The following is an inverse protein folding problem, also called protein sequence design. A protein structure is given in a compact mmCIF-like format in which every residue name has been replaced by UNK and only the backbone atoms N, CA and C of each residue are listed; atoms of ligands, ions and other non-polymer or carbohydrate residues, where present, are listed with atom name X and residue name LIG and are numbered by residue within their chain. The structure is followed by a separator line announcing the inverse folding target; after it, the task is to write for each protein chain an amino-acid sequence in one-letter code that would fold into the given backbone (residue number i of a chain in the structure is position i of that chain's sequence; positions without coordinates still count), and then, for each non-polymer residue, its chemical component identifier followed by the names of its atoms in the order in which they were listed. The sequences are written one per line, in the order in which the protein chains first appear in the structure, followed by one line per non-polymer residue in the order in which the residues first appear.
data_IF_348657865872
#
_entry.id   IF_348657865872
#
_cell.length_a   1.000
_cell.length_b   1.000
_cell.length_c   1.000
_cell.angle_alpha   90.00
_cell.angle_beta   90.00
_cell.angle_gamma   90.00
#
_symmetry.space_group_name_H-M   'P 1'
#
loop_
_entity.id
_entity.type
_entity.pdbx_description
1 polymer ?
#
# COMPACT_ATOMS: atom_id res chain seq x y z
N UNK A 1 10.64 -21.88 7.01
CA UNK A 1 10.87 -20.96 7.04
C UNK A 1 11.37 -19.65 7.12
N UNK A 2 10.11 -19.22 7.14
CA UNK A 2 9.68 -17.69 7.97
C UNK A 2 9.84 -17.22 9.21
N UNK A 3 9.65 -18.47 9.89
CA UNK A 3 9.69 -18.37 11.90
C UNK A 3 11.74 -18.66 11.27
N UNK A 4 12.43 -18.78 10.93
CA UNK A 4 14.00 -18.96 10.93
C UNK A 4 14.30 -17.82 10.54
N UNK A 5 13.71 -17.70 8.76
CA UNK A 5 14.03 -16.00 8.50
C UNK A 5 14.28 -14.97 9.85
N UNK A 6 13.10 -14.75 10.45
CA UNK A 6 12.59 -13.35 11.56
C UNK A 6 13.89 -13.58 12.54
N UNK A 7 13.84 -15.37 13.22
CA UNK A 7 14.87 -15.49 14.33
C UNK A 7 16.44 -15.75 13.96
N UNK A 8 16.21 -15.78 12.48
CA UNK A 8 18.14 -15.23 12.06
C UNK A 8 18.35 -13.36 12.04
N UNK A 9 17.22 -12.84 11.46
CA UNK A 9 17.18 -11.18 11.20
C UNK A 9 17.32 -10.98 12.77
N UNK A 10 16.43 -11.10 13.63
CA UNK A 10 16.36 -11.06 15.71
C UNK A 10 17.95 -10.92 16.12
N UNK A 11 18.71 -12.72 15.60
CA UNK A 11 19.96 -12.57 16.26
C UNK A 11 21.34 -11.92 15.49
N UNK A 12 20.68 -11.52 14.30
CA UNK A 12 21.94 -10.51 13.53
C UNK A 12 21.59 -9.66 14.32
N UNK A 13 20.82 -8.60 14.61
CA UNK A 13 20.27 -7.23 14.82
C UNK A 13 20.80 -7.07 16.40
N UNK A 14 20.45 -8.35 17.30
CA UNK A 14 21.06 -7.89 18.46
C UNK A 14 22.61 -8.30 18.61
N UNK A 15 23.04 -9.00 17.80
CA UNK A 15 24.31 -9.31 17.74
C UNK A 15 25.41 -7.71 17.31
N UNK A 16 24.50 -7.15 16.11
CA UNK A 16 25.01 -6.09 15.56
C UNK A 16 24.79 -4.76 16.74
N UNK A 17 23.60 -4.91 17.10
CA UNK A 17 23.52 -3.59 18.98
C UNK A 17 24.68 -4.05 20.06
N UNK A 18 25.23 -5.25 19.95
CA UNK A 18 26.36 -5.73 21.28
C UNK A 18 27.62 -5.41 20.42
N UNK A 19 27.82 -5.58 19.34
CA UNK A 19 29.01 -4.97 19.38
C UNK A 19 29.18 -3.24 18.45
N UNK A 20 28.31 -2.70 18.12
CA UNK A 20 28.43 -1.15 17.91
C UNK A 20 27.94 -0.11 19.30
N UNK A 21 26.75 -0.68 20.16
CA UNK A 21 26.35 0.09 21.05
C UNK A 21 25.27 0.96 20.20
N UNK A 22 25.03 0.90 19.44
CA UNK A 22 24.46 1.85 18.09
C UNK A 22 22.94 2.20 18.24
N UNK A 23 21.85 3.10 18.70
CA UNK A 23 20.59 3.38 19.20
C UNK A 23 19.87 3.24 17.79
N UNK A 24 20.55 3.37 16.72
CA UNK A 24 19.47 3.16 15.42
C UNK A 24 20.03 2.41 14.43
N UNK A 25 19.22 1.58 13.95
CA UNK A 25 19.35 0.39 12.71
C UNK A 25 18.75 0.84 11.66
N UNK A 26 19.43 1.09 10.37
CA UNK A 26 19.13 1.29 8.84
C UNK A 26 19.26 -0.36 8.22
N UNK A 27 18.04 -1.02 7.70
CA UNK A 27 18.29 -2.08 7.08
C UNK A 27 17.91 -2.00 5.39
N UNK A 28 18.27 -2.44 4.92
CA UNK A 28 18.62 -2.70 3.09
C UNK A 28 19.04 -4.21 3.33
N UNK A 29 18.94 -4.52 1.37
CA UNK A 29 19.08 -5.97 0.87
C UNK A 29 17.57 -6.18 0.95
N UNK A 30 17.64 -7.49 -0.19
CA UNK A 30 16.47 -8.12 -0.44
C UNK A 30 15.59 -8.22 1.03
N UNK A 31 15.96 -9.28 1.83
CA UNK A 31 15.69 -9.82 3.28
C UNK A 31 14.90 -8.57 4.03
N UNK A 32 15.36 -7.29 3.93
CA UNK A 32 14.80 -6.43 4.50
C UNK A 32 13.50 -6.02 4.18
N UNK A 33 13.15 -6.90 2.95
CA UNK A 33 11.22 -6.45 2.60
C UNK A 33 10.77 -7.20 3.74
N UNK A 34 11.20 -8.36 4.16
CA UNK A 34 10.41 -8.96 4.94
C UNK A 34 9.85 -8.50 6.62
N UNK A 35 8.80 -7.66 5.99
CA UNK A 35 7.87 -6.55 6.63
C UNK A 35 8.01 -7.29 8.47
N UNK A 36 7.96 -8.67 8.10
CA UNK A 36 7.41 -9.72 9.61
C UNK A 36 8.34 -9.31 10.35
N UNK A 37 9.92 -9.85 9.75
CA UNK A 37 11.13 -9.55 10.21
C UNK A 37 11.18 -8.34 10.74
N UNK A 38 10.88 -6.93 10.16
CA UNK A 38 11.34 -5.98 10.65
C UNK A 38 10.50 -5.57 11.38
N UNK A 39 8.69 -6.04 11.92
CA UNK A 39 8.22 -5.58 12.70
C UNK A 39 8.40 -6.59 14.32
N UNK A 40 9.00 -7.51 14.10
CA UNK A 40 10.21 -7.99 15.38
C UNK A 40 11.04 -7.42 15.65
N UNK A 41 11.74 -6.93 14.98
CA UNK A 41 12.67 -6.22 15.24
C UNK A 41 12.07 -5.01 16.10
N UNK A 42 11.44 -4.21 15.49
CA UNK A 42 10.96 -2.86 16.04
C UNK A 42 10.63 -3.12 17.60
N UNK A 43 9.97 -4.48 17.90
CA UNK A 43 9.01 -4.75 18.81
C UNK A 43 10.11 -5.54 19.90
N UNK A 44 11.07 -6.37 19.54
CA UNK A 44 11.88 -6.96 20.30
C UNK A 44 13.21 -6.85 20.49
N UNK A 45 13.88 -5.90 19.46
CA UNK A 45 15.11 -5.42 18.99
C UNK A 45 15.44 -4.27 19.87
N UNK A 46 17.08 -4.40 20.18
CA UNK A 46 17.25 -3.36 21.59
C UNK A 46 17.43 -1.85 20.69
N UNK A 47 17.09 -1.21 19.17
CA UNK A 47 17.25 -0.36 18.94
C UNK A 47 16.10 0.87 19.09
N UNK A 48 16.31 1.65 19.45
CA UNK A 48 15.24 2.89 19.66
C UNK A 48 14.42 3.48 18.51
N UNK A 49 15.20 3.57 17.25
CA UNK A 49 14.78 3.66 15.84
C UNK A 49 14.92 2.62 14.72
N UNK A 50 14.35 1.95 14.02
CA UNK A 50 14.46 1.38 12.67
C UNK A 50 14.10 2.36 11.49
N UNK A 51 15.06 2.17 10.79
CA UNK A 51 14.92 2.81 9.31
C UNK A 51 15.02 1.67 7.91
N UNK A 52 14.01 1.76 7.23
CA UNK A 52 14.14 0.33 6.42
C UNK A 52 14.04 1.04 4.64
N UNK A 53 15.10 0.88 4.16
CA UNK A 53 14.69 1.36 2.79
C UNK A 53 13.40 0.72 1.88
N UNK A 54 12.59 1.70 1.30
CA UNK A 54 11.88 1.53 0.76
C UNK A 54 12.13 0.08 -0.85
N UNK A 55 12.62 0.83 -1.76
CA UNK A 55 13.41 -0.03 -2.59
C UNK A 55 14.35 -1.26 -2.19
N UNK A 56 14.26 -1.54 -0.94
CA UNK A 56 15.26 -2.54 -0.40
C UNK A 56 16.17 -3.44 -0.69
N UNK A 57 15.54 -4.32 -2.21
CA UNK A 57 16.52 -4.99 -2.84
C UNK A 57 17.49 -4.36 -3.76
N UNK A 58 17.53 -5.02 -5.05
CA UNK A 58 18.68 -4.53 -6.19
C UNK A 58 18.33 -3.50 -6.43
N UNK A 59 17.33 -2.69 -6.78
CA UNK A 59 16.43 -1.46 -7.11
C UNK A 59 17.09 -0.43 -6.41
N UNK A 60 17.02 -0.50 -5.53
CA UNK A 60 17.72 0.57 -4.81
C UNK A 60 19.21 0.93 -4.56
N UNK A 61 20.14 0.28 -4.89
CA UNK A 61 21.55 -0.05 -5.48
C UNK A 61 22.05 1.38 -6.22
N UNK A 62 20.87 1.92 -7.34
CA UNK A 62 21.19 2.64 -7.88
C UNK A 62 21.30 3.98 -6.81
N UNK A 63 20.48 4.04 -6.30
CA UNK A 63 20.65 5.61 -5.29
C UNK A 63 21.67 4.93 -4.51
N UNK A 64 21.68 3.63 -3.60
CA UNK A 64 23.24 3.72 -3.13
C UNK A 64 24.13 4.12 -3.09
N UNK A 65 24.21 4.03 -4.68
CA UNK A 65 25.37 4.04 -5.74
C UNK A 65 25.66 5.35 -5.92
N UNK A 66 24.83 6.19 -6.40
CA UNK A 66 25.02 7.32 -6.48
C UNK A 66 25.24 8.11 -4.48
N UNK A 67 24.54 7.82 -3.43
CA UNK A 67 25.34 8.25 -2.57
C UNK A 67 26.49 8.45 -2.09
N UNK A 68 26.66 6.69 -1.98
CA UNK A 68 28.33 6.45 -2.13
C UNK A 68 29.27 7.54 -2.82
N UNK A 69 28.94 7.96 -4.16
CA UNK A 69 29.97 8.59 -4.77
C UNK A 69 29.73 9.98 -4.45
N UNK A 70 28.58 10.60 -4.07
CA UNK A 70 28.55 11.92 -2.98
C UNK A 70 28.57 12.01 -2.03
N UNK A 71 28.98 11.05 -1.47
CA UNK A 71 29.20 11.50 0.27
C UNK A 71 31.22 10.56 0.51
N UNK A 72 31.05 9.52 0.05
CA UNK A 72 32.62 8.76 0.23
C UNK A 72 34.07 8.99 -0.92
N UNK A 73 33.51 9.68 -2.26
CA UNK A 73 34.19 10.01 -3.20
C UNK A 73 34.23 11.47 -3.20
N UNK A 74 33.02 12.06 -3.42
CA UNK A 74 33.15 13.52 -3.89
C UNK A 74 33.27 14.16 -2.21
N UNK A 75 33.46 13.67 -0.95
CA UNK A 75 33.52 14.70 -0.01
C UNK A 75 31.75 15.45 0.66
N UNK A 76 31.24 15.38 -0.26
CA UNK A 76 30.01 16.05 -0.07
C UNK A 76 29.55 16.20 1.55
N UNK A 77 29.11 17.07 1.91
CA UNK A 77 28.04 17.44 3.16
C UNK A 77 26.78 15.70 2.86
N UNK A 78 26.77 15.21 4.22
CA UNK A 78 25.46 14.30 4.28
C UNK A 78 24.63 15.45 4.55
N UNK A 79 23.17 15.70 4.00
CA UNK A 79 22.54 17.07 3.92
C UNK A 79 22.24 16.97 6.04
N UNK A 80 21.86 17.77 6.38
CA UNK A 80 21.73 18.24 7.41
C UNK A 80 20.12 17.37 8.30
N UNK A 81 19.84 16.81 9.05
CA UNK A 81 18.44 16.29 9.07
C UNK A 81 17.81 16.78 10.19
N UNK A 82 16.54 17.51 9.88
CA UNK A 82 15.48 18.09 10.85
C UNK A 82 13.96 16.92 10.53
N UNK A 83 13.81 16.23 11.44
CA UNK A 83 12.40 15.73 11.01
C UNK A 83 12.65 14.16 10.55
N UNK A 84 11.36 13.93 9.32
CA UNK A 84 11.48 12.71 8.90
C UNK A 84 12.54 12.23 8.13
N UNK A 85 12.82 10.65 7.50
CA UNK A 85 13.62 10.46 6.04
C UNK A 85 13.45 11.91 4.85
N UNK A 86 14.24 11.21 3.81
CA UNK A 86 14.40 12.12 2.79
C UNK A 86 13.92 11.35 1.08
N UNK A 87 13.23 10.02 1.82
CA UNK A 87 12.71 9.55 0.48
C UNK A 87 11.44 10.42 0.02
N UNK A 88 10.79 11.37 1.13
CA UNK A 88 9.33 11.88 0.64
C UNK A 88 8.33 11.20 0.11
N UNK A 89 8.19 9.90 0.52
CA UNK A 89 7.38 9.26 0.80
C UNK A 89 7.37 8.37 -0.63
N UNK A 90 8.65 7.84 -1.04
CA UNK A 90 8.84 6.88 -2.20
C UNK A 90 8.52 7.34 -3.06
N UNK A 91 7.94 9.42 -3.56
CA UNK A 91 7.17 9.38 -4.58
C UNK A 91 8.02 10.18 -5.34
N UNK A 92 8.71 9.37 -5.91
CA UNK A 92 10.31 9.85 -6.76
C UNK A 92 10.05 9.49 -8.34
N UNK A 93 9.33 8.61 -8.62
CA UNK A 93 8.79 8.44 -9.85
C UNK A 93 7.81 10.16 -11.11
N UNK A 94 7.40 9.93 -11.96
CA UNK A 94 6.94 10.39 -12.57
C UNK A 94 5.44 11.10 -12.21
N UNK A 95 5.03 12.17 -12.39
CA UNK A 95 3.57 12.22 -12.50
C UNK A 95 2.63 13.29 -12.89
N UNK A 96 1.34 13.08 -13.94
CA UNK A 96 0.64 13.83 -14.85
C UNK A 96 -0.13 14.80 -14.32
N UNK A 97 -0.04 15.82 -15.16
CA UNK A 97 -1.08 17.15 -15.03
C UNK A 97 -2.60 16.33 -14.94
N UNK A 98 -3.36 17.76 -14.34
CA UNK A 98 -4.86 17.30 -15.03
C UNK A 98 -4.87 17.32 -16.24
N UNK A 99 -4.68 18.10 -17.20
CA UNK A 99 -4.31 19.11 -18.87
C UNK A 99 -3.79 17.53 -19.60
N UNK A 100 -2.96 16.71 -19.51
CA UNK A 100 -2.64 15.76 -19.92
C UNK A 100 -3.34 14.36 -19.53
N UNK A 101 -4.13 14.82 -18.89
CA UNK A 101 -4.97 13.49 -18.56
C UNK A 101 -5.69 13.60 -18.98
N UNK A 102 -6.67 14.63 -19.06
CA UNK A 102 -7.78 15.29 -19.43
C UNK A 102 -7.53 14.90 -21.52
N UNK A 103 -6.41 15.83 -21.94
CA UNK A 103 -6.04 14.90 -23.09
C UNK A 103 -6.31 13.84 -23.65
N UNK A 104 -5.74 12.88 -22.56
CA UNK A 104 -5.66 11.63 -23.32
C UNK A 104 -7.01 11.02 -23.10
N UNK A 105 -8.02 11.25 -21.95
CA UNK A 105 -9.27 10.96 -21.74
C UNK A 105 -10.31 11.37 -22.77
N UNK A 106 -9.97 12.30 -23.27
CA UNK A 106 -10.59 12.61 -24.51
C UNK A 106 -10.61 12.44 -26.00
N UNK A 107 -8.77 11.95 -26.10
CA UNK A 107 -8.81 11.11 -27.25
C UNK A 107 -9.21 9.78 -27.18
N UNK A 108 -9.21 9.15 -26.41
CA UNK A 108 -9.50 7.74 -26.17
C UNK A 108 -11.68 7.76 -26.02
N UNK A 109 -12.25 9.06 -25.97
CA UNK A 109 -13.45 9.45 -26.01
C UNK A 109 -14.27 8.84 -24.70
N UNK A 110 -12.74 8.30 -23.42
CA UNK A 110 -13.89 7.87 -22.10
C UNK A 110 -14.04 8.80 -21.18
N UNK A 111 -15.87 9.07 -21.01
CA UNK A 111 -16.19 9.60 -20.41
C UNK A 111 -15.91 9.43 -18.70
N UNK A 112 -15.96 10.80 -18.69
CA UNK A 112 -15.35 11.13 -17.10
C UNK A 112 -15.90 12.40 -16.37
N UNK A 113 -16.09 12.65 -14.51
CA UNK A 113 -15.95 13.82 -14.73
C UNK A 113 -14.86 14.51 -13.46
N UNK A 114 -14.70 15.62 -13.66
CA UNK A 114 -13.55 16.52 -13.49
C UNK A 114 -14.00 17.47 -11.79
N UNK A 115 -13.49 16.84 -11.12
CA UNK A 115 -14.12 17.38 -9.15
C UNK A 115 -12.29 18.33 -9.23
N UNK A 116 -12.83 18.52 -7.90
CA UNK A 116 -11.33 19.81 -7.27
C UNK A 116 -12.00 19.81 -5.93
N UNK A 117 -10.72 19.83 -4.84
CA UNK A 117 -11.01 19.92 -3.09
C UNK A 117 -12.28 18.73 -2.78
N UNK A 118 -12.82 19.46 -2.15
CA UNK A 118 -13.52 18.32 -0.88
C UNK A 118 -14.92 17.91 -1.65
N UNK A 119 -15.35 18.71 -3.11
CA UNK A 119 -15.85 17.51 -3.88
C UNK A 119 -15.55 16.49 -4.36
N UNK A 120 -14.47 16.58 -4.72
CA UNK A 120 -13.40 15.66 -5.42
C UNK A 120 -13.36 14.59 -4.17
N UNK A 121 -12.85 14.49 -2.98
CA UNK A 121 -12.48 13.52 -2.10
C UNK A 121 -13.42 12.78 -1.03
N UNK A 122 -15.04 13.90 -1.48
CA UNK A 122 -16.16 13.23 -1.13
C UNK A 122 -16.51 12.54 -1.95
N UNK A 123 -16.61 12.51 -2.96
CA UNK A 123 -16.99 11.76 -4.51
C UNK A 123 -16.31 10.34 -4.07
N UNK A 124 -15.05 10.38 -4.06
CA UNK A 124 -14.34 9.01 -3.75
C UNK A 124 -14.96 8.36 -2.92
N UNK A 125 -14.86 8.80 -1.74
CA UNK A 125 -14.59 8.30 -0.19
C UNK A 125 -15.95 8.11 -0.53
N UNK A 126 -17.19 8.33 -0.94
CA UNK A 126 -18.15 7.74 -1.02
C UNK A 126 -18.44 6.72 -2.12
N UNK A 127 -17.63 6.55 -2.87
CA UNK A 127 -17.62 5.27 -3.79
C UNK A 127 -16.87 4.49 -2.51
N UNK A 128 -15.92 4.23 -2.18
CA UNK A 128 -15.11 3.20 -1.23
C UNK A 128 -16.22 3.00 -0.24
N UNK A 129 -17.04 3.94 0.46
CA UNK A 129 -18.13 3.76 1.75
C UNK A 129 -19.25 3.05 1.05
N UNK A 130 -19.31 2.87 -0.46
CA UNK A 130 -20.31 2.03 -1.00
C UNK A 130 -19.45 0.50 -1.38
N UNK A 131 -18.37 0.49 -0.88
CA UNK A 131 -17.80 -0.79 -1.25
C UNK A 131 -17.48 -0.87 -2.59
N UNK A 132 -16.97 -0.13 -3.20
CA UNK A 132 -16.47 0.19 -4.23
C UNK A 132 -15.37 -0.34 -4.70
N UNK A 133 -14.69 -0.80 -5.67
CA UNK A 133 -13.24 -0.76 -5.60
C UNK A 133 -12.68 0.53 -6.44
N UNK A 134 -11.73 1.26 -6.62
CA UNK A 134 -11.43 2.28 -6.94
C UNK A 134 -9.44 2.09 -7.15
N UNK A 135 -9.62 2.28 -8.84
CA UNK A 135 -8.01 2.40 -9.29
C UNK A 135 -7.70 3.72 -8.85
N UNK A 136 -6.44 4.12 -8.25
CA UNK A 136 -6.18 5.16 -7.96
C UNK A 136 -4.48 5.64 -8.45
N UNK A 137 -4.37 6.55 -9.45
CA UNK A 137 -3.72 7.16 -9.74
C UNK A 137 -3.78 9.02 -9.51
N UNK A 138 -2.31 8.97 -8.81
CA UNK A 138 -2.39 9.86 -8.03
C UNK A 138 -1.12 11.19 -7.99
N UNK A 139 -0.60 12.11 -8.43
CA UNK A 139 0.42 12.58 -8.19
C UNK A 139 2.00 11.81 -8.42
N UNK A 140 2.98 11.87 -7.90
CA UNK A 140 4.24 11.07 -8.26
C UNK A 140 4.38 9.86 -7.77
N UNK A 141 4.50 8.82 -9.21
CA UNK A 141 4.70 7.27 -8.73
C UNK A 141 5.77 7.18 -7.80
N UNK A 142 5.46 6.09 -6.80
CA UNK A 142 6.27 5.36 -5.52
C UNK A 142 7.27 4.60 -6.65
N UNK A 143 8.30 4.79 -5.80
CA UNK A 143 9.93 4.25 -5.67
C UNK A 143 9.56 3.07 -4.96
N UNK A 144 9.88 1.51 -5.11
CA UNK A 144 10.25 0.73 -5.17
C UNK A 144 8.64 -0.57 -5.40
N UNK A 145 8.69 -1.68 -4.82
CA UNK A 145 7.99 -2.66 -5.17
C UNK A 145 5.66 -2.58 -4.46
N UNK A 146 5.75 -1.40 -3.31
CA UNK A 146 4.95 -1.11 -2.81
C UNK A 146 3.70 0.06 -3.69
N UNK A 147 2.78 -0.17 -3.57
CA UNK A 147 2.08 1.06 -3.98
C UNK A 147 1.62 1.73 -2.74
N UNK A 148 1.94 3.16 -2.31
CA UNK A 148 1.80 3.84 -1.01
C UNK A 148 0.68 5.21 -1.62
N UNK A 149 -0.75 4.63 -2.46
CA UNK A 149 -0.98 5.65 -2.71
C UNK A 149 -1.01 6.76 -3.81
N UNK A 150 0.15 6.59 -4.55
CA UNK A 150 0.29 6.91 -5.47
C UNK A 150 -0.51 6.78 -6.47
N UNK A 151 0.29 4.78 -6.97
CA UNK A 151 -0.85 3.84 -8.11
C UNK A 151 -1.60 2.84 -7.16
N UNK A 152 -1.99 2.76 -6.84
CA UNK A 152 -2.94 2.20 -5.99
C UNK A 152 -4.06 1.33 -6.33
N UNK A 153 -4.83 0.39 -5.59
CA UNK A 153 -6.29 -0.30 -5.64
C UNK A 153 -6.43 0.03 -5.03
N UNK A 154 -8.04 0.55 -4.00
CA UNK A 154 -8.50 1.01 -2.89
C UNK A 154 -9.28 0.50 -2.92
N UNK A 155 -9.89 0.59 -1.68
CA UNK A 155 -11.30 -0.74 -1.07
C UNK A 155 -11.50 -0.09 0.45
N UNK A 156 -12.57 -0.37 1.16
CA UNK A 156 -12.85 -0.41 2.43
C UNK A 156 -12.29 -1.65 3.03
N UNK A 157 -11.72 -1.14 4.04
CA UNK A 157 -11.24 -1.86 4.91
C UNK A 157 -12.39 -2.96 5.50
N UNK A 158 -13.42 -2.19 6.30
CA UNK A 158 -14.39 -2.69 6.76
C UNK A 158 -15.44 -4.04 6.08
N UNK A 159 -15.00 -4.00 5.09
CA UNK A 159 -15.86 -4.80 4.07
C UNK A 159 -15.61 -6.56 4.06
N UNK A 160 -16.66 -7.35 4.74
CA UNK A 160 -16.34 -8.80 4.82
C UNK A 160 -16.10 -9.37 3.29
N UNK A 161 -16.36 -8.81 2.20
CA UNK A 161 -16.13 -9.02 0.39
C UNK A 161 -15.05 -8.76 0.30
N UNK A 162 -14.53 -7.33 0.68
CA UNK A 162 -13.48 -6.81 -0.36
C UNK A 162 -12.39 -7.38 -0.25
N UNK A 163 -11.91 -8.42 0.33
CA UNK A 163 -10.89 -9.23 0.29
C UNK A 163 -10.86 -9.84 -0.68
N UNK A 164 -12.14 -10.64 -0.86
CA UNK A 164 -12.54 -11.68 -1.83
C UNK A 164 -12.64 -11.45 -3.36
N UNK A 165 -13.54 -9.89 -3.33
CA UNK A 165 -13.83 -9.18 -4.62
C UNK A 165 -12.78 -9.06 -5.00
N UNK A 166 -11.08 -8.16 -4.45
CA UNK A 166 -10.59 -7.76 -5.44
C UNK A 166 -9.10 -8.87 -5.51
N UNK A 167 -9.51 -9.65 -4.88
CA UNK A 167 -8.44 -11.23 -5.15
C UNK A 167 -8.93 -12.13 -6.58
N UNK A 168 -10.05 -11.58 -6.45
CA UNK A 168 -11.13 -12.44 -7.75
C UNK A 168 -11.79 -12.35 -9.25
N UNK A 169 -11.19 -10.47 -8.93
CA UNK A 169 -12.28 -9.87 -9.95
C UNK A 169 -11.14 -8.89 -10.70
N UNK A 170 -9.95 -8.89 -9.93
CA UNK A 170 -8.80 -7.47 -9.99
C UNK A 170 -7.46 -8.43 -10.06
N UNK A 171 -7.12 -8.79 -9.49
CA UNK A 171 -5.82 -9.16 -8.76
C UNK A 171 -5.74 -11.09 -9.63
N UNK A 172 -7.15 -11.79 -9.75
CA UNK A 172 -6.87 -12.97 -10.55
C UNK A 172 -5.97 -13.61 -9.81
N UNK A 173 -6.35 -14.11 -8.22
CA UNK A 173 -5.30 -15.16 -7.71
C UNK A 173 -6.03 -15.52 -5.98
N UNK A 174 -5.51 -15.96 -5.69
CA UNK A 174 -6.53 -16.89 -4.03
C UNK A 174 -7.17 -16.01 -3.35
N UNK A 175 -8.54 -16.42 -2.94
CA UNK A 175 -9.55 -15.19 -2.65
C UNK A 175 -9.04 -14.63 -1.31
N UNK A 176 -8.24 -15.84 -0.54
CA UNK A 176 -7.79 -15.11 1.15
C UNK A 176 -6.58 -14.34 0.98
N UNK A 177 -5.98 -13.95 0.30
CA UNK A 177 -4.68 -13.24 0.17
C UNK A 177 -4.85 -12.24 1.11
N UNK A 178 -4.54 -11.38 2.69
CA UNK A 178 -4.65 -10.43 2.70
C UNK A 178 -4.24 -9.07 1.81
N UNK A 179 -4.87 -7.75 2.14
CA UNK A 179 -3.80 -6.79 1.65
C UNK A 179 -3.57 -5.79 2.80
N UNK A 180 -2.88 -4.57 2.41
CA UNK A 180 -2.46 -4.31 4.16
C UNK A 180 -3.29 -2.17 3.82
N UNK A 181 -2.96 -2.04 4.67
CA UNK A 181 -3.84 -1.23 5.08
C UNK A 181 -2.74 0.08 4.95
N UNK A 182 -3.55 1.23 4.54
CA UNK A 182 -3.22 2.98 4.92
C UNK A 182 -4.07 3.45 5.91
N UNK A 183 -3.32 3.93 6.38
CA UNK A 183 -3.94 4.70 7.78
C UNK A 183 -3.32 5.96 7.82
N UNK A 184 -4.37 7.30 7.97
CA UNK A 184 -3.90 8.39 8.88
C UNK A 184 -3.03 8.24 10.32
N UNK A 185 -1.86 8.91 10.07
CA UNK A 185 -0.87 8.74 10.81
C UNK A 185 -1.21 9.11 12.30
N UNK A 186 -1.58 10.27 12.58
CA UNK A 186 -2.33 10.42 13.73
C UNK A 186 -3.10 9.44 14.59
N UNK A 187 -3.96 8.67 13.68
CA UNK A 187 -4.67 7.39 13.86
C UNK A 187 -4.25 6.28 14.34
N UNK A 188 -3.09 6.12 13.79
CA UNK A 188 -2.53 5.21 13.92
C UNK A 188 -2.30 3.87 14.84
N UNK A 189 -2.93 4.25 16.01
CA UNK A 189 -2.46 3.70 17.59
C UNK A 189 -4.35 3.28 18.17
N UNK A 190 -4.64 4.03 17.15
CA UNK A 190 -6.34 3.47 17.61
C UNK A 190 -6.73 2.62 16.71
N UNK A 191 -5.75 2.01 15.82
CA UNK A 191 -6.45 0.66 15.21
C UNK A 191 -5.42 -0.63 15.10
N UNK A 192 -4.02 -0.34 15.72
CA UNK A 192 -2.61 -1.46 15.49
C UNK A 192 -1.95 -0.86 16.64
N UNK A 193 -1.31 -2.51 17.69
CA UNK A 193 -0.74 -1.78 18.50
C UNK A 193 0.51 -1.60 18.43
N UNK A 194 0.84 0.02 17.53
CA UNK A 194 1.75 0.66 16.85
C UNK A 194 1.52 2.22 16.88
N UNK A 195 3.03 2.74 17.45
CA UNK A 195 3.04 4.34 17.84
C UNK A 195 4.30 4.93 16.78
N UNK A 196 4.54 4.16 16.04
CA UNK A 196 5.53 4.96 15.08
C UNK A 196 5.23 4.90 13.56
N UNK A 197 6.03 5.61 13.10
CA UNK A 197 5.57 5.54 11.36
C UNK A 197 6.15 4.46 10.84
N UNK A 198 5.16 3.93 9.61
CA UNK A 198 5.42 3.18 8.97
C UNK A 198 4.81 3.30 7.85
N UNK A 199 5.86 4.50 6.26
CA UNK A 199 5.33 5.21 5.38
C UNK A 199 5.70 4.35 4.55
N UNK A 200 5.92 3.37 4.73
CA UNK A 200 6.43 2.54 3.45
C UNK A 200 5.83 0.83 3.04
N UNK A 201 4.93 0.60 4.15
CA UNK A 201 4.42 -0.61 4.15
C UNK A 201 5.35 -1.70 4.22
N UNK A 202 6.40 -1.60 5.78
CA UNK A 202 7.59 -2.14 6.02
C UNK A 202 7.22 -2.88 7.10
N UNK A 203 6.67 -2.38 7.61
CA UNK A 203 6.25 -2.75 9.19
C UNK A 203 4.84 -3.79 9.58
N UNK A 204 4.92 -4.61 10.32
CA UNK A 204 4.30 -5.50 10.56
C UNK A 204 3.37 -5.52 12.00
N UNK A 205 2.31 -4.85 12.55
CA UNK A 205 1.79 -4.76 13.70
C UNK A 205 0.35 -5.83 14.08
N UNK A 206 0.25 -5.79 15.19
CA UNK A 206 -1.26 -6.40 15.54
C UNK A 206 -2.31 -5.18 15.71
N UNK A 207 -3.69 -5.86 15.04
CA UNK A 207 -4.48 -4.63 15.42
C UNK A 207 -4.72 -4.59 16.33
N UNK A 208 -5.02 -3.83 16.99
CA UNK A 208 -5.55 -3.11 18.39
C UNK A 208 -6.37 -3.91 19.11
N UNK A 209 -6.67 -4.61 20.25
CA UNK A 209 -6.85 -5.21 20.97
C UNK A 209 -8.62 -4.94 20.86
N UNK A 210 -9.09 -4.07 20.92
CA UNK A 210 -10.15 -3.47 21.08
C UNK A 210 -10.95 -3.66 19.58
N UNK A 211 -10.48 -4.21 18.63
CA UNK A 211 -10.89 -3.95 17.27
C UNK A 211 -11.12 -5.56 16.78
N UNK A 212 -10.41 -6.12 17.41
CA UNK A 212 -10.36 -7.89 17.41
C UNK A 212 -11.96 -8.60 17.49
N UNK A 213 -11.70 -9.65 16.41
CA UNK A 213 -13.09 -10.45 17.01
C UNK A 213 -12.73 -11.63 17.70
N UNK A 214 -12.66 -12.53 18.57
CA UNK A 214 -11.95 -13.57 18.87
C UNK A 214 -12.65 -14.32 18.28
N UNK A 215 -12.21 -15.87 17.88
CA UNK A 215 -12.37 -16.80 17.32
C UNK A 215 -13.29 -17.63 18.70
N UNK A 216 -14.67 -18.00 18.09
CA UNK A 216 -15.45 -19.47 18.85
C UNK A 216 -15.08 -20.16 18.97
N UNK A 217 -15.41 -20.73 20.41
CA UNK A 217 -15.03 -22.59 20.03
C UNK A 217 -14.66 -23.24 19.05
N UNK A 218 -16.51 -23.21 18.31
CA UNK A 218 -16.78 -23.95 17.08
C UNK A 218 -15.76 -23.43 16.07
N UNK A 219 -14.84 -22.20 15.86
CA UNK A 219 -14.34 -21.86 14.68
C UNK A 219 -13.26 -22.50 14.79
N UNK A 220 -12.59 -22.67 15.93
CA UNK A 220 -11.53 -23.67 16.12
C UNK A 220 -11.22 -25.04 15.76
N UNK A 221 -12.36 -25.35 15.22
CA UNK A 221 -12.58 -26.40 14.85
C UNK A 221 -11.98 -26.38 13.04
N UNK A 222 -12.79 -25.41 12.23
CA UNK A 222 -12.57 -24.93 10.95
C UNK A 222 -11.27 -25.47 10.42
N UNK A 223 -10.94 -25.63 9.73
CA UNK A 223 -9.44 -25.56 8.70
C UNK A 223 -9.34 -25.29 7.66
N UNK A 224 -8.09 -24.73 6.67
CA UNK A 224 -8.16 -24.35 5.85
C UNK A 224 -8.99 -23.33 5.09
N UNK A 225 -9.76 -23.14 3.94
CA UNK A 225 -10.30 -21.65 3.42
C UNK A 225 -11.65 -21.27 4.23
N UNK A 226 -11.98 -22.53 5.04
CA UNK A 226 -13.33 -22.26 6.30
C UNK A 226 -12.54 -21.00 7.32
N UNK A 227 -11.66 -21.75 8.17
CA UNK A 227 -10.85 -20.82 8.68
C UNK A 227 -10.56 -18.94 8.30
N UNK A 228 -10.12 -19.41 6.74
CA UNK A 228 -9.60 -17.95 6.61
C UNK A 228 -10.81 -17.22 6.24
N UNK A 229 -11.42 -17.77 6.30
CA UNK A 229 -13.34 -17.04 6.11
C UNK A 229 -13.69 -16.32 7.09
N UNK A 230 -13.34 -16.42 8.36
CA UNK A 230 -13.85 -15.89 9.51
C UNK A 230 -13.32 -15.04 9.98
N UNK A 231 -14.19 -13.58 9.68
CA UNK A 231 -13.72 -12.43 9.85
C UNK A 231 -12.74 -12.41 11.66
N UNK A 232 -11.56 -11.52 11.48
CA UNK A 232 -10.51 -11.32 12.97
C UNK A 232 -10.66 -10.36 13.10
N UNK A 233 -11.76 -9.39 12.84
CA UNK A 233 -11.67 -7.68 13.18
C UNK A 233 -12.56 -7.25 12.51
N UNK A 234 -13.19 -5.72 13.28
CA UNK A 234 -13.87 -4.74 12.77
C UNK A 234 -13.07 -4.50 11.10
N UNK A 235 -12.38 -4.79 10.66
CA UNK A 235 -11.42 -4.46 9.08
C UNK A 235 -11.07 -5.43 8.79
N UNK A 236 -12.29 -6.75 8.50
CA UNK A 236 -11.48 -7.90 7.88
C UNK A 236 -11.11 -8.15 6.74
N UNK A 237 -10.99 -6.68 5.91
CA UNK A 237 -10.11 -7.18 4.75
C UNK A 237 -8.57 -6.81 4.77
N UNK A 238 -8.11 -6.28 6.15
CA UNK A 238 -7.34 -5.75 5.95
C UNK A 238 -6.32 -6.62 6.59
N UNK A 239 -7.09 -7.96 8.30
CA UNK A 239 -6.39 -7.92 9.07
C UNK A 239 -6.34 -10.08 8.66
N UNK A 240 -4.55 -10.64 9.08
CA UNK A 240 -4.31 -11.75 8.86
C UNK A 240 -5.07 -12.00 9.62
N UNK A 241 -5.31 -13.85 9.55
CA UNK A 241 -5.29 -14.82 10.83
C UNK A 241 -4.71 -14.73 12.00
N UNK A 242 -3.55 -14.02 11.95
CA UNK A 242 -2.97 -13.85 13.57
C UNK A 242 -3.11 -12.60 14.03
N UNK A 243 -4.20 -11.85 13.42
CA UNK A 243 -4.79 -10.52 13.70
C UNK A 243 -3.78 -9.46 13.66
N UNK A 244 -2.76 -9.49 12.55
CA UNK A 244 -1.36 -8.64 12.21
C UNK A 244 -2.00 -8.41 10.82
N UNK A 245 -1.36 -7.25 10.60
CA UNK A 245 -1.33 -6.20 9.15
C UNK A 245 -0.45 -5.75 8.81
N UNK A 246 0.17 -5.13 8.01
CA UNK A 246 1.27 -4.32 7.33
C UNK A 246 0.97 -3.13 7.04
N UNK A 247 1.25 -2.25 7.76
CA UNK A 247 0.82 -0.99 7.54
C UNK A 247 1.60 -0.19 6.82
N UNK A 248 0.75 1.02 6.06
CA UNK A 248 1.27 2.44 5.88
C UNK A 248 0.09 3.16 6.81
N UNK A 249 1.64 4.18 7.01
CA UNK A 249 1.15 5.61 7.90
C UNK A 249 1.15 6.44 6.50
N UNK A 250 -0.03 7.09 6.76
CA UNK A 250 -0.04 8.35 5.45
C UNK A 250 0.33 9.93 6.03
N UNK A 251 1.10 10.67 5.50
CA UNK A 251 1.35 11.88 6.08
C UNK A 251 0.70 13.15 5.31
N UNK A 252 0.15 14.06 5.82
CA UNK A 252 -0.18 14.99 4.81
C UNK A 252 0.79 15.80 4.27
N UNK A 253 2.36 15.97 4.73
CA UNK A 253 3.19 16.54 4.03
C UNK A 253 3.98 15.80 3.13
N UNK A 254 3.68 14.41 2.83
CA UNK A 254 4.04 13.83 1.70
C UNK A 254 3.25 13.67 0.81
N UNK A 255 1.60 13.24 1.15
CA UNK A 255 1.10 12.76 -0.12
C UNK A 255 -0.37 13.20 0.84
N UNK A 256 -0.49 14.82 0.27
CA UNK A 256 -2.06 15.70 1.16
C UNK A 256 -2.85 15.04 0.48
N UNK A 257 -3.00 14.67 -1.02
CA UNK A 257 -4.05 14.12 -1.80
C UNK A 257 -4.54 12.65 -0.87
N UNK A 258 -3.71 12.01 -0.85
CA UNK A 258 -4.10 10.91 -0.22
C UNK A 258 -4.19 10.71 1.00
N UNK A 259 -3.76 11.42 1.77
CA UNK A 259 -4.14 12.02 3.27
C UNK A 259 -5.67 12.81 3.21
N UNK A 260 -6.38 13.51 2.63
CA UNK A 260 -7.24 14.04 2.56
C UNK A 260 -8.21 12.94 2.02
N UNK A 261 -8.37 12.30 1.08
CA UNK A 261 -8.90 10.86 0.80
C UNK A 261 -9.25 9.96 2.42
N UNK A 262 -8.41 9.71 2.68
CA UNK A 262 -8.67 9.37 3.92
C UNK A 262 -9.38 10.00 5.25
N UNK A 263 -9.17 11.13 4.88
CA UNK A 263 -9.93 12.32 5.93
C UNK A 263 -11.62 12.04 5.47
N UNK A 264 -11.44 12.44 4.16
CA UNK A 264 -13.01 12.11 3.63
C UNK A 264 -13.35 11.19 4.23
N UNK A 265 -12.77 9.87 3.81
CA UNK A 265 -13.28 8.49 4.08
C UNK A 265 -13.49 8.77 5.63
N UNK A 266 -13.00 8.75 6.68
CA UNK A 266 -12.88 8.96 7.77
C UNK A 266 -14.03 9.96 8.59
N UNK A 267 -14.47 10.98 7.81
CA UNK A 267 -15.60 11.94 8.13
C UNK A 267 -17.14 11.45 7.60
N UNK A 268 -17.01 10.66 6.41
CA UNK A 268 -17.94 9.45 6.28
C UNK A 268 -18.41 8.16 7.24
N UNK A 269 -17.68 7.55 7.49
CA UNK A 269 -17.73 6.09 8.46
C UNK A 269 -17.17 5.99 9.46
N UNK A 270 -16.29 6.71 10.06
CA UNK A 270 -15.84 6.89 11.62
C UNK A 270 -14.09 5.93 11.54
N UNK A 271 -14.14 5.59 9.72
CA UNK A 271 -12.84 4.80 9.67
C UNK A 271 -11.72 5.69 9.00
N UNK A 272 -10.37 5.60 9.63
CA UNK A 272 -9.63 6.62 9.08
C UNK A 272 -8.66 5.77 7.95
N UNK A 273 -8.62 4.20 7.58
CA UNK A 273 -8.27 3.33 7.30
C UNK A 273 -8.61 3.06 5.95
N UNK A 274 -7.99 2.37 4.51
CA UNK A 274 -8.28 1.46 3.46
C UNK A 274 -7.36 0.44 3.06
N UNK A 275 -7.97 -0.55 2.26
CA UNK A 275 -7.36 -1.42 1.65
C UNK A 275 -6.56 -0.52 0.56
N UNK A 276 -4.95 -0.86 0.49
CA UNK A 276 -4.18 -0.55 -0.26
C UNK A 276 -3.28 -1.43 -0.63
N UNK A 277 -3.60 -1.41 -2.10
CA UNK A 277 -2.78 -2.91 -2.99
C UNK A 277 -2.32 -2.03 -4.12
N UNK A 278 -1.22 -2.96 -4.93
CA UNK A 278 -0.41 -1.99 -5.66
C UNK A 278 -1.48 -2.10 -6.93
N UNK A 279 -1.07 -0.97 -7.93
CA UNK A 279 -2.27 -1.14 -9.15
C UNK A 279 -1.62 -1.94 -10.26
N UNK A 280 -2.44 -3.01 -10.78
CA UNK A 280 -1.73 -3.82 -11.54
C UNK A 280 -2.45 -4.97 -11.64
N UNK A 281 -2.98 -6.23 -12.71
CA UNK A 281 -3.12 -7.32 -12.27
C UNK A 281 -2.03 -8.37 -12.39
N UNK A 282 -2.25 -9.15 -12.37
CA UNK A 282 -1.47 -10.74 -12.05
C UNK A 282 -0.31 -10.79 -12.92
N UNK A 283 0.54 -10.47 -13.04
CA UNK A 283 1.87 -10.78 -14.41
C UNK A 283 2.27 -9.27 -14.78
N UNK A 284 1.70 -8.16 -14.10
CA UNK A 284 2.26 -6.80 -15.06
C UNK A 284 2.61 -5.87 -13.48
N UNK A 285 3.62 -4.80 -13.85
CA UNK A 285 4.43 -4.03 -12.93
C UNK A 285 3.16 -3.10 -12.95
N UNK A 286 3.82 -1.99 -11.77
CA UNK A 286 2.58 -1.09 -10.70
C UNK A 286 2.23 -0.25 -12.28
N UNK A 287 1.08 0.08 -12.45
CA UNK A 287 0.93 1.07 -14.01
C UNK A 287 1.39 2.32 -13.56
N UNK A 288 2.01 2.71 -14.56
CA UNK A 288 3.00 4.19 -14.50
C UNK A 288 2.25 5.23 -15.16
N UNK A 289 1.68 4.76 -16.57
CA UNK A 289 0.86 6.20 -16.97
C UNK A 289 -0.25 6.49 -16.52
N UNK A 290 -0.94 7.30 -17.44
CA UNK A 290 -2.67 7.13 -17.55
C UNK A 290 -3.16 5.83 -18.27
N UNK A 291 -2.35 5.96 -19.71
CA UNK A 291 -2.89 5.22 -20.64
C UNK A 291 -2.80 3.27 -19.65
N UNK A 292 -1.47 3.19 -18.92
CA UNK A 292 -1.35 1.84 -18.43
C UNK A 292 -2.34 1.57 -17.40
N UNK A 293 -3.01 2.74 -16.78
CA UNK A 293 -3.82 2.52 -15.30
C UNK A 293 -5.57 2.17 -16.21
N UNK A 294 -5.68 3.45 -17.29
CA UNK A 294 -7.05 3.18 -18.40
C UNK A 294 -7.22 1.77 -18.51
N UNK A 295 -6.07 1.19 -19.35
CA UNK A 295 -5.77 -0.41 -19.88
C UNK A 295 -6.62 -1.37 -18.45
N UNK A 296 -5.99 -1.24 -17.55
CA UNK A 296 -5.67 -1.99 -16.62
C UNK A 296 -7.46 -1.50 -16.19
N UNK A 297 -8.30 -0.89 -15.55
CA UNK A 297 -9.20 -0.69 -15.37
C UNK A 297 -10.24 -1.12 -16.00
N UNK A 298 -10.41 -0.97 -17.97
CA UNK A 298 -10.96 -1.30 -18.84
C UNK A 298 -10.82 -3.05 -18.85
N UNK A 299 -9.79 -3.48 -18.61
CA UNK A 299 -9.48 -5.69 -18.23
C UNK A 299 -9.71 -5.87 -17.02
N UNK A 300 -10.29 -4.89 -16.25
CA UNK A 300 -10.69 -5.14 -14.85
C UNK A 300 -12.07 -5.24 -14.22
N UNK A 301 -12.66 -5.63 -13.77
CA UNK A 301 -13.81 -5.27 -13.06
C UNK A 301 -13.80 -4.14 -11.95
N UNK A 302 -12.76 -3.40 -11.34
CA UNK A 302 -12.96 -2.69 -11.21
C UNK A 302 -14.15 -1.06 -11.23
N UNK A 303 -14.83 -0.53 -10.50
CA UNK A 303 -16.02 0.18 -9.95
C UNK A 303 -15.46 1.35 -10.88
N UNK A 304 -14.64 1.83 -10.29
CA UNK A 304 -13.88 3.38 -10.55
C UNK A 304 -12.69 3.53 -10.72
N UNK A 305 -12.25 4.75 -11.97
CA UNK A 305 -10.91 4.73 -12.18
C UNK A 305 -10.81 6.43 -11.40
N UNK A 306 -9.79 6.76 -10.86
CA UNK A 306 -9.16 7.98 -10.59
C UNK A 306 -8.03 8.40 -11.33
N UNK A 307 -7.71 9.19 -12.09
CA UNK A 307 -6.63 9.83 -13.21
C UNK A 307 -6.56 10.69 -12.30
N UNK A 308 -5.39 11.89 -11.82
CA UNK A 308 -5.94 12.59 -10.94
C UNK A 308 -7.18 13.35 -10.13
N UNK A 309 -7.42 14.68 -10.80
CA UNK A 309 -9.11 14.61 -10.23
C UNK A 309 -10.29 14.36 -11.27
N UNK A 310 -10.27 13.86 -12.38
CA UNK A 310 -10.78 13.13 -12.92
C UNK A 310 -10.99 11.57 -12.56
N UNK A 311 -12.60 11.76 -11.88
CA UNK A 311 -13.23 10.38 -12.13
C UNK A 311 -14.14 9.36 -12.82
N UNK A 312 -13.70 8.48 -13.19
CA UNK A 312 -14.51 7.73 -14.37
C UNK A 312 -15.39 6.35 -13.42
N UNK A 313 -16.39 6.09 -13.97
CA UNK A 313 -17.21 4.71 -13.99
C UNK A 313 -16.85 3.72 -14.65
N UNK A 314 -17.10 2.92 -14.39
CA UNK A 314 -16.66 1.55 -15.12
C UNK A 314 -18.49 1.62 -15.88
N UNK A 315 -19.21 1.58 -15.31
CA UNK A 315 -20.91 1.65 -15.94
C UNK A 315 -20.86 2.89 -16.98
N UNK A 316 -19.76 3.79 -17.43
CA UNK A 316 -19.90 4.85 -17.97
C UNK A 316 -19.07 4.79 -19.46
N UNK A 317 -18.13 3.89 -19.00
CA UNK A 317 -17.87 3.34 -20.18
C UNK A 317 -17.94 2.24 -21.42
N UNK A 318 -17.20 2.50 -22.77
CA UNK A 318 -17.46 1.39 -23.88
C UNK A 318 -16.68 0.47 -23.62
N UNK A 319 -16.86 -0.65 -23.79
CA UNK A 319 -15.77 -1.61 -23.81
C UNK A 319 -14.96 -1.51 -25.41
N UNK A 320 -13.68 -2.27 -24.93
CA UNK A 320 -12.79 -1.98 -25.47
C UNK A 320 -12.97 -3.11 -26.73
N UNK A 321 -12.51 -2.25 -28.03
CA UNK A 321 -12.38 -2.68 -29.48
C UNK A 321 -11.18 -3.73 -29.66
N UNK A 322 -11.66 -4.85 -29.75
CA UNK A 322 -10.41 -5.48 -30.30
C UNK A 322 -9.65 -6.16 -29.30
N UNK A 323 -9.68 -5.67 -28.23
CA UNK A 323 -9.28 -6.67 -26.80
C UNK A 323 -9.54 -8.20 -26.02
N UNK A 324 -9.02 -8.40 -27.07
CA UNK A 324 -9.17 -10.61 -27.41
C UNK A 324 -8.63 -10.79 -26.79
N UNK A 325 -7.93 -11.73 -25.79
CA UNK A 325 -7.19 -12.75 -24.63
C UNK A 325 -5.92 -12.23 -24.42
N UNK A 326 -6.09 -11.03 -23.73
CA UNK A 326 -4.67 -10.28 -23.05
C UNK A 326 -4.30 -11.33 -21.60
N UNK A 327 -5.58 -11.99 -21.77
CA UNK A 327 -5.39 -13.47 -19.92
C UNK A 327 -4.10 -14.21 -20.53
N UNK A 328 -3.72 -14.58 -22.42
CA UNK A 328 -3.20 -15.24 -22.41
C UNK A 328 -1.75 -14.97 -22.67
N UNK A 329 -1.59 -14.02 -23.16
CA UNK A 329 -0.47 -13.22 -22.69
C UNK A 329 0.99 -13.51 -22.05
N UNK A 330 0.03 -13.47 -20.36
CA UNK A 330 1.46 -14.15 -19.38
C UNK A 330 0.78 -15.14 -18.49
N UNK A 331 1.91 -16.10 -18.67
CA UNK A 331 1.78 -17.19 -17.79
C UNK A 331 1.26 -16.81 -16.70
N UNK A 332 0.09 -17.95 -16.21
CA UNK A 332 -0.14 -17.98 -14.61
C UNK A 332 1.01 -19.17 -13.79
N UNK A 333 1.50 -18.69 -12.84
CA UNK A 333 2.44 -19.03 -12.15
C UNK A 333 1.66 -20.56 -11.01
#
# INVERSE_FOLDING_TARGET
VQEVTEEVMLRVSRTLHRETGVENLCLAGGVALNCVGNGRILREGPFKNVWIQPAAGDAGGALGAALAAWHQYDEQPRPSRSGSDRMKGSYLGPAFTNEEVEQFLKKQGAPYIRLNGDAFFNRVAKELAAEKVVGWLQGRMEFGPRSLGGRSILGDARSPKMQSVMNLKIKYRESFRPFAPSVLRERVSEYFDLNSDSPYMLIVAPVHEKRRIPLRTEDKALWGIDLLNIPRSDMPAITHIDYSARIQTVHHETNPSYYNLLKAFEAKTGYSVLVNTSFNVRGEPIVCTPEDAYRCFMRTEMDVLVLENCVLLKTDQKALEGDTDWKKEFELD
#
